data_IF_106539033199
#
_entry.id   IF_106539033199
#
_cell.length_a   1.000
_cell.length_b   1.000
_cell.length_c   1.000
_cell.angle_alpha   90.00
_cell.angle_beta   90.00
_cell.angle_gamma   90.00
#
_symmetry.space_group_name_H-M   'P 1'
#
loop_
_entity.id
_entity.type
_entity.pdbx_description
1 polymer ?
#
# COMPACT_ATOMS: atom_id res chain seq x y z
N UNK A 1 24.50 -25.26 -15.62
CA UNK A 1 24.13 -23.93 -16.03
C UNK A 1 23.06 -23.51 -15.28
N UNK A 2 22.54 -24.63 -14.02
CA UNK A 2 21.71 -24.15 -13.35
C UNK A 2 22.24 -23.44 -11.86
N UNK A 3 23.78 -23.58 -11.87
CA UNK A 3 24.30 -22.75 -10.79
C UNK A 3 24.52 -21.27 -11.26
N UNK A 4 24.76 -20.96 -12.38
CA UNK A 4 24.82 -19.79 -13.02
C UNK A 4 23.95 -18.95 -13.69
N UNK A 5 22.68 -20.10 -12.99
CA UNK A 5 20.87 -19.36 -13.24
C UNK A 5 20.63 -18.19 -12.26
N UNK A 6 21.03 -19.41 -10.88
CA UNK A 6 20.59 -18.48 -9.63
C UNK A 6 21.39 -17.12 -9.66
N UNK A 7 22.91 -17.18 -9.85
CA UNK A 7 23.83 -16.37 -9.35
C UNK A 7 23.04 -15.42 -10.43
N UNK A 8 22.62 -15.22 -11.65
CA UNK A 8 22.12 -13.82 -12.05
C UNK A 8 21.08 -13.19 -11.59
N UNK A 9 20.36 -13.79 -10.68
CA UNK A 9 19.05 -13.71 -10.40
C UNK A 9 18.86 -12.76 -8.79
N UNK A 10 20.01 -13.57 -8.03
CA UNK A 10 20.23 -12.87 -6.79
C UNK A 10 21.05 -11.85 -7.11
N UNK A 11 22.05 -11.72 -8.28
CA UNK A 11 22.77 -10.44 -8.23
C UNK A 11 22.01 -9.67 -8.56
N UNK A 12 20.88 -9.21 -9.56
CA UNK A 12 19.74 -8.42 -10.06
C UNK A 12 18.98 -8.00 -8.81
N UNK A 13 18.63 -8.60 -7.47
CA UNK A 13 17.24 -8.96 -6.65
C UNK A 13 18.34 -7.54 -5.79
N UNK A 14 20.06 -7.93 -5.30
CA UNK A 14 20.71 -7.52 -4.48
C UNK A 14 20.95 -6.07 -4.78
N UNK A 15 21.57 -5.64 -6.52
CA UNK A 15 21.82 -4.98 -6.60
C UNK A 15 20.67 -3.57 -6.55
N UNK A 16 19.23 -4.05 -7.25
CA UNK A 16 17.99 -3.60 -6.88
C UNK A 16 17.43 -3.27 -5.48
N UNK A 17 18.01 -3.49 -4.48
CA UNK A 17 18.10 -3.50 -3.17
C UNK A 17 18.73 -2.45 -2.42
N UNK A 18 19.76 -2.43 -2.69
CA UNK A 18 20.85 -1.46 -2.27
C UNK A 18 20.44 0.23 -3.03
N UNK A 19 20.42 -0.36 -4.75
CA UNK A 19 19.81 1.30 -5.13
C UNK A 19 18.07 1.47 -4.75
N UNK A 20 17.35 0.49 -4.03
CA UNK A 20 16.18 1.47 -3.62
C UNK A 20 16.71 1.70 -2.43
N UNK A 21 17.11 1.13 -1.45
CA UNK A 21 17.82 1.96 -0.31
C UNK A 21 18.23 3.37 0.12
N UNK A 22 19.27 3.43 -1.39
CA UNK A 22 19.75 4.78 -1.40
C UNK A 22 18.86 5.62 -1.85
N UNK A 23 17.79 5.27 -2.92
CA UNK A 23 16.95 6.51 -3.45
C UNK A 23 16.01 6.56 -2.34
N UNK A 24 15.67 5.74 -1.53
CA UNK A 24 14.74 6.05 -0.50
C UNK A 24 15.27 7.21 0.45
N UNK A 25 16.67 7.16 0.81
CA UNK A 25 17.24 8.09 1.53
C UNK A 25 17.25 9.46 1.20
N UNK A 26 17.19 10.04 -0.21
CA UNK A 26 17.72 11.20 -1.19
C UNK A 26 16.06 11.25 -1.19
N UNK A 27 14.80 10.80 -1.72
CA UNK A 27 13.51 11.00 -1.57
C UNK A 27 12.85 11.77 -0.39
N UNK A 28 13.38 11.33 0.92
CA UNK A 28 12.82 12.38 2.02
C UNK A 28 13.57 13.63 2.17
N UNK A 29 14.12 14.22 0.93
CA UNK A 29 14.52 15.50 0.66
C UNK A 29 13.32 16.16 0.42
N UNK A 30 13.28 15.76 -0.59
CA UNK A 30 12.15 16.32 -1.72
C UNK A 30 10.63 15.93 -0.92
N UNK A 31 10.35 15.31 0.13
CA UNK A 31 9.37 14.82 1.04
C UNK A 31 7.97 15.79 0.87
N UNK A 32 8.36 17.57 0.78
CA UNK A 32 7.72 18.50 0.63
C UNK A 32 7.15 18.80 -0.72
N UNK A 33 7.66 18.12 -1.90
CA UNK A 33 7.79 18.38 -2.73
C UNK A 33 6.50 17.81 -3.11
N UNK A 34 5.19 18.65 -3.51
CA UNK A 34 3.56 17.66 -4.00
C UNK A 34 3.68 17.08 -5.64
N UNK A 35 4.83 17.34 -6.06
CA UNK A 35 5.34 17.01 -7.61
C UNK A 35 5.65 15.59 -7.17
N UNK A 36 6.79 15.58 -6.43
CA UNK A 36 7.31 14.30 -6.01
C UNK A 36 6.11 13.31 -5.13
N UNK A 37 5.33 13.83 -4.17
CA UNK A 37 4.14 13.12 -4.06
C UNK A 37 3.28 12.32 -4.94
N UNK A 38 3.01 13.21 -5.90
CA UNK A 38 2.01 12.47 -7.05
C UNK A 38 2.88 11.54 -7.79
N UNK A 39 4.18 12.02 -8.00
CA UNK A 39 4.82 10.59 -8.72
C UNK A 39 5.53 9.85 -8.38
N UNK A 40 6.08 9.32 -6.70
CA UNK A 40 6.25 8.49 -6.33
C UNK A 40 4.80 7.83 -5.06
N UNK A 41 3.84 8.01 -5.12
CA UNK A 41 2.37 7.79 -4.46
C UNK A 41 2.49 6.81 -4.61
N UNK A 42 3.14 5.62 -6.06
CA UNK A 42 3.42 4.52 -6.37
C UNK A 42 4.94 4.21 -7.00
N UNK A 43 5.07 2.45 -6.94
CA UNK A 43 6.46 2.71 -7.24
C UNK A 43 6.67 2.21 -8.41
N UNK A 44 6.13 2.92 -9.41
CA UNK A 44 6.46 2.32 -11.21
C UNK A 44 7.10 3.13 -11.30
N UNK A 45 7.24 4.60 -11.16
CA UNK A 45 8.39 5.29 -11.64
C UNK A 45 9.66 4.88 -10.85
N UNK A 46 9.77 4.72 -9.87
CA UNK A 46 10.82 4.29 -8.42
C UNK A 46 11.79 3.09 -9.19
N UNK A 47 10.49 2.11 -9.72
CA UNK A 47 11.13 0.70 -10.19
C UNK A 47 11.64 1.12 -11.20
N UNK A 48 10.91 2.06 -12.35
CA UNK A 48 11.63 2.55 -13.71
C UNK A 48 12.92 2.30 -13.57
N UNK A 49 13.09 3.86 -12.84
CA UNK A 49 14.45 4.38 -12.69
C UNK A 49 16.09 3.48 -12.20
N UNK A 50 14.98 2.67 -11.18
CA UNK A 50 16.39 1.54 -10.93
C UNK A 50 16.43 0.28 -12.01
N UNK A 51 15.48 0.00 -13.04
CA UNK A 51 15.47 -0.73 -13.96
C UNK A 51 16.09 -0.10 -15.65
N UNK A 52 16.25 1.32 -15.24
CA UNK A 52 17.32 1.55 -16.51
C UNK A 52 18.62 1.84 -16.13
N UNK A 53 18.82 2.40 -14.93
CA UNK A 53 20.11 2.07 -14.27
C UNK A 53 21.10 0.52 -14.41
N UNK A 54 20.37 -0.78 -13.98
CA UNK A 54 20.36 -2.10 -14.45
C UNK A 54 20.97 -2.04 -15.58
N UNK A 55 19.83 -1.68 -16.63
CA UNK A 55 20.24 -2.02 -18.33
C UNK A 55 21.08 -1.16 -18.82
N UNK A 56 21.23 -0.16 -18.64
CA UNK A 56 22.88 0.86 -18.56
C UNK A 56 24.11 -0.10 -18.37
N UNK A 57 23.85 -0.83 -16.51
CA UNK A 57 24.79 -1.54 -16.22
C UNK A 57 25.31 -2.67 -17.12
N UNK A 58 23.80 -3.11 -17.90
CA UNK A 58 24.27 -4.57 -18.88
C UNK A 58 24.00 -4.07 -20.34
N UNK A 59 24.38 -2.82 -20.34
CA UNK A 59 24.70 -2.64 -22.24
C UNK A 59 26.09 -1.83 -22.01
N UNK A 60 26.28 -0.99 -21.33
CA UNK A 60 27.72 0.01 -20.92
C UNK A 60 28.73 -0.44 -20.04
N UNK A 61 28.43 -1.68 -19.84
CA UNK A 61 29.22 -2.02 -18.33
C UNK A 61 30.65 -1.55 -18.12
N UNK A 62 31.59 -1.39 -18.98
CA UNK A 62 32.99 -0.67 -18.70
C UNK A 62 32.97 0.88 -17.84
N UNK A 63 31.72 1.42 -18.26
CA UNK A 63 31.34 3.08 -18.01
C UNK A 63 30.80 3.13 -16.80
N UNK A 64 29.91 1.69 -16.28
CA UNK A 64 29.36 1.89 -15.05
C UNK A 64 29.97 1.20 -14.00
N UNK A 65 30.78 -0.09 -13.72
CA UNK A 65 31.64 -0.24 -13.14
C UNK A 65 32.05 0.30 -11.85
N UNK A 66 33.01 1.33 -12.30
CA UNK A 66 33.38 2.49 -11.55
C UNK A 66 32.41 2.70 -10.01
N UNK A 67 31.46 3.11 -11.04
CA UNK A 67 30.25 4.08 -9.62
C UNK A 67 29.33 2.52 -8.54
N UNK A 68 29.75 1.33 -9.30
CA UNK A 68 29.48 -0.05 -8.59
C UNK A 68 30.64 -0.55 -7.50
N UNK A 69 31.87 -0.10 -8.11
CA UNK A 69 32.83 -0.70 -6.81
C UNK A 69 33.10 0.59 -6.02
N UNK A 70 32.38 1.52 -5.60
CA UNK A 70 32.53 2.10 -4.41
C UNK A 70 31.50 2.40 -3.69
N UNK A 71 31.61 3.05 -2.59
CA UNK A 71 30.42 2.74 -1.18
C UNK A 71 29.33 3.50 -1.99
N UNK A 72 28.43 3.50 -0.62
CA UNK A 72 26.87 3.64 -0.65
C UNK A 72 27.11 5.10 -1.20
N UNK A 73 27.98 5.94 -0.78
CA UNK A 73 27.71 7.52 -0.69
C UNK A 73 27.58 7.97 -2.54
N UNK A 74 28.50 7.05 -3.45
CA UNK A 74 27.92 7.17 -4.94
C UNK A 74 26.58 7.16 -5.28
N UNK A 75 25.84 5.89 -5.05
CA UNK A 75 24.48 5.87 -5.25
C UNK A 75 23.33 7.23 -4.63
N UNK A 76 23.51 7.78 -3.56
CA UNK A 76 23.12 9.11 -2.94
C UNK A 76 23.69 10.06 -3.81
N UNK A 77 24.65 10.08 -4.35
CA UNK A 77 24.97 11.32 -5.50
C UNK A 77 24.22 11.27 -6.57
N UNK A 78 24.08 10.04 -7.17
CA UNK A 78 23.74 9.64 -8.57
C UNK A 78 21.98 10.09 -8.45
N UNK A 79 21.57 9.19 -6.91
CA UNK A 79 20.31 9.68 -6.97
C UNK A 79 19.82 10.98 -6.72
N UNK A 80 20.40 11.96 -6.01
CA UNK A 80 20.32 13.39 -5.79
C UNK A 80 20.63 14.00 -7.22
N UNK A 81 21.51 13.75 -7.89
CA UNK A 81 21.45 13.90 -9.52
C UNK A 81 20.47 13.82 -10.43
N UNK A 82 19.98 12.63 -10.09
CA UNK A 82 18.46 11.88 -10.89
C UNK A 82 16.95 13.21 -10.23
N UNK A 83 17.10 13.02 -9.27
CA UNK A 83 16.05 13.73 -8.36
C UNK A 83 15.69 15.40 -9.08
N UNK A 84 16.57 15.94 -8.97
CA UNK A 84 17.16 17.23 -9.28
C UNK A 84 16.69 17.33 -10.89
N UNK A 85 17.07 16.61 -11.33
CA UNK A 85 17.13 16.72 -12.95
C UNK A 85 15.25 16.41 -13.30
N UNK A 86 14.45 15.68 -12.64
CA UNK A 86 13.42 15.62 -12.37
C UNK A 86 12.37 16.47 -11.94
N UNK A 87 13.16 17.05 -11.09
CA UNK A 87 12.02 18.56 -11.07
C UNK A 87 11.89 19.63 -11.76
N UNK A 88 13.70 19.96 -12.42
CA UNK A 88 13.82 21.09 -13.29
C UNK A 88 12.83 21.17 -14.82
N UNK A 89 12.92 19.16 -15.17
CA UNK A 89 12.96 18.90 -16.43
C UNK A 89 11.33 18.53 -16.42
N UNK A 90 10.42 17.55 -15.94
CA UNK A 90 9.49 17.16 -15.86
C UNK A 90 8.24 18.12 -15.85
N UNK A 91 6.92 17.73 -16.51
CA UNK A 91 5.81 18.97 -16.14
C UNK A 91 4.98 18.47 -15.09
N UNK A 92 5.06 19.83 -14.35
CA UNK A 92 4.54 19.68 -12.80
C UNK A 92 3.15 19.17 -13.49
N UNK A 93 2.59 19.66 -14.03
CA UNK A 93 0.88 19.28 -14.66
C UNK A 93 0.56 18.26 -15.34
N UNK A 94 1.18 17.45 -16.22
CA UNK A 94 0.51 16.36 -16.77
C UNK A 94 1.69 15.11 -16.68
N UNK A 95 2.63 15.28 -15.94
CA UNK A 95 3.51 14.21 -15.31
C UNK A 95 2.73 13.13 -14.23
N UNK A 96 2.34 11.85 -14.55
CA UNK A 96 1.46 10.84 -13.83
C UNK A 96 2.80 9.82 -13.32
N UNK A 97 2.51 9.06 -12.35
CA UNK A 97 2.95 7.52 -12.18
C UNK A 97 2.28 6.49 -13.12
N UNK A 98 1.52 6.47 -13.30
CA UNK A 98 1.34 5.57 -14.58
C UNK A 98 1.57 5.54 -15.81
N UNK A 99 2.00 6.67 -16.26
CA UNK A 99 2.10 6.97 -17.63
C UNK A 99 3.81 7.09 -17.80
N UNK A 100 4.69 5.86 -17.78
CA UNK A 100 6.21 5.77 -18.06
C UNK A 100 6.62 6.31 -19.23
N UNK A 101 5.94 6.14 -20.29
CA UNK A 101 6.58 6.77 -21.60
C UNK A 101 6.19 8.08 -21.86
N UNK A 102 5.16 8.81 -21.20
CA UNK A 102 5.13 10.10 -21.43
C UNK A 102 6.40 10.71 -20.14
N UNK A 103 6.58 10.38 -18.92
CA UNK A 103 7.62 10.60 -18.31
C UNK A 103 9.33 11.02 -18.89
N UNK A 104 9.23 9.31 -19.56
CA UNK A 104 10.55 9.14 -20.15
C UNK A 104 11.07 10.22 -21.33
N UNK A 105 9.64 10.65 -21.93
CA UNK A 105 9.85 11.70 -23.08
C UNK A 105 10.30 13.18 -22.82
N UNK A 106 9.47 13.09 -21.58
CA UNK A 106 9.75 14.70 -21.13
C UNK A 106 11.31 14.83 -20.08
N UNK A 107 12.02 13.42 -20.03
CA UNK A 107 13.39 13.86 -19.26
C UNK A 107 14.62 13.52 -21.05
N UNK A 108 14.81 14.92 -21.28
CA UNK A 108 15.35 14.57 -22.18
C UNK A 108 16.44 16.17 -22.28
N UNK A 109 17.68 15.02 -22.44
CA UNK A 109 18.82 15.45 -22.55
C UNK A 109 20.13 15.11 -21.22
N UNK A 110 20.66 14.30 -21.30
CA UNK A 110 21.91 13.82 -21.07
C UNK A 110 22.93 12.51 -21.42
N UNK A 111 23.56 12.22 -20.83
CA UNK A 111 24.67 10.90 -21.58
C UNK A 111 23.86 9.56 -21.32
N UNK A 112 22.67 9.67 -21.24
CA UNK A 112 22.27 8.15 -21.55
C UNK A 112 20.96 8.39 -22.20
N UNK A 113 20.87 7.77 -23.71
CA UNK A 113 19.80 7.96 -24.28
C UNK A 113 18.28 7.19 -23.66
N UNK A 114 17.65 7.83 -22.97
CA UNK A 114 16.45 7.23 -22.43
C UNK A 114 15.36 6.97 -22.64
N UNK A 115 15.46 7.37 -24.28
CA UNK A 115 14.27 7.08 -25.33
C UNK A 115 14.21 5.90 -25.79
N UNK A 116 15.52 4.67 -25.81
CA UNK A 116 15.59 3.52 -26.49
C UNK A 116 14.77 2.54 -25.83
N UNK A 117 14.65 2.89 -23.90
CA UNK A 117 13.63 2.20 -23.02
C UNK A 117 12.47 2.76 -22.99
N UNK A 118 11.72 3.78 -23.42
CA UNK A 118 10.44 3.88 -23.92
C UNK A 118 9.38 3.14 -24.48
N UNK A 119 10.16 2.23 -25.88
CA UNK A 119 9.74 0.78 -26.00
C UNK A 119 9.34 -0.20 -25.12
N UNK A 120 10.20 -0.48 -24.17
CA UNK A 120 9.85 -1.58 -23.18
C UNK A 120 10.04 -0.97 -21.85
N UNK A 121 9.54 -0.50 -21.08
CA UNK A 121 9.57 0.49 -20.08
C UNK A 121 9.94 -0.45 -18.79
N UNK A 122 8.96 -2.19 -19.40
CA UNK A 122 9.50 -2.63 -17.64
C UNK A 122 9.88 -3.78 -18.18
N UNK A 123 10.84 -4.14 -19.08
CA UNK A 123 11.74 -5.24 -19.07
C UNK A 123 12.47 -5.71 -17.74
N UNK A 124 12.37 -6.66 -17.71
CA UNK A 124 13.00 -7.78 -15.79
C UNK A 124 13.46 -8.97 -17.14
N UNK A 125 14.13 -9.47 -16.36
CA UNK A 125 15.29 -10.70 -16.98
C UNK A 125 13.91 -11.83 -17.77
N UNK A 126 14.20 -12.27 -18.34
CA UNK A 126 12.88 -13.24 -18.60
C UNK A 126 12.88 -14.58 -17.21
N UNK A 127 14.42 -14.99 -16.79
CA UNK A 127 13.85 -15.50 -16.33
C UNK A 127 13.41 -15.40 -14.60
N UNK A 128 12.98 -14.27 -14.41
CA UNK A 128 12.19 -13.96 -13.52
C UNK A 128 10.90 -13.75 -14.12
N UNK A 129 10.66 -13.21 -15.14
CA UNK A 129 9.02 -12.99 -15.94
C UNK A 129 8.66 -14.54 -16.18
N UNK A 130 9.41 -15.57 -16.51
CA UNK A 130 8.68 -16.64 -17.22
C UNK A 130 8.09 -17.25 -15.70
N UNK A 131 8.62 -17.53 -14.41
CA UNK A 131 8.53 -18.13 -13.43
C UNK A 131 7.51 -17.15 -12.36
N UNK A 132 7.60 -16.42 -12.55
CA UNK A 132 7.07 -15.14 -11.51
C UNK A 132 5.36 -15.08 -12.17
N UNK A 133 4.58 -14.30 -11.23
CA UNK A 133 2.98 -14.07 -11.46
C UNK A 133 3.39 -13.52 -13.14
N UNK A 134 1.93 -13.52 -13.89
CA UNK A 134 2.14 -12.94 -15.13
C UNK A 134 2.28 -11.01 -14.81
N UNK A 135 3.03 -10.90 -15.73
CA UNK A 135 3.38 -9.58 -16.19
C UNK A 135 3.71 -8.64 -14.75
N UNK A 136 4.43 -9.49 -13.73
CA UNK A 136 4.75 -8.87 -12.50
C UNK A 136 5.94 -8.20 -12.22
N UNK A 137 6.42 -6.83 -11.96
CA UNK A 137 7.67 -6.14 -11.92
C UNK A 137 8.21 -6.19 -10.24
N UNK A 138 6.93 -5.87 -9.35
CA UNK A 138 7.20 -4.87 -8.19
C UNK A 138 7.83 -5.82 -7.31
N UNK A 139 9.06 -6.81 -7.58
CA UNK A 139 9.49 -7.64 -6.85
C UNK A 139 9.74 -7.50 -5.39
N UNK A 140 9.65 -6.30 -4.80
CA UNK A 140 10.85 -5.65 -3.97
C UNK A 140 9.75 -3.87 -3.19
N UNK A 141 8.31 -3.73 -4.26
CA UNK A 141 7.46 -2.80 -4.25
C UNK A 141 6.31 -3.50 -3.28
N UNK A 142 5.48 -4.42 -4.39
CA UNK A 142 4.57 -4.87 -4.19
C UNK A 142 3.12 -5.48 -4.86
N UNK A 143 2.13 -5.94 -4.04
CA UNK A 143 1.48 -6.50 -5.77
C UNK A 143 -0.14 -6.52 -4.45
N UNK A 144 -0.90 -6.54 -5.93
CA UNK A 144 -2.61 -6.15 -5.81
C UNK A 144 -3.04 -7.38 -6.27
N UNK A 145 -3.80 -8.09 -5.59
CA UNK A 145 -4.51 -9.29 -6.08
C UNK A 145 -5.96 -8.78 -6.36
N UNK A 146 -6.73 -9.17 -7.83
CA UNK A 146 -7.66 -8.98 -8.25
C UNK A 146 -8.35 -10.03 -8.71
N UNK A 147 -10.29 -9.94 -9.25
CA UNK A 147 -10.80 -10.90 -9.65
C UNK A 147 -11.96 -11.17 -8.88
N UNK A 148 -12.95 -12.31 -9.76
CA UNK A 148 -14.24 -12.56 -8.98
C UNK A 148 -14.18 -12.64 -7.76
N UNK A 149 -15.27 -13.01 -7.26
CA UNK A 149 -15.89 -13.33 -5.86
C UNK A 149 -15.74 -14.64 -5.54
N UNK A 150 -14.86 -15.17 -4.59
CA UNK A 150 -14.49 -16.78 -4.31
C UNK A 150 -13.34 -17.32 -5.21
N UNK A 151 -12.51 -16.34 -5.77
CA UNK A 151 -10.85 -16.39 -6.58
C UNK A 151 -10.12 -16.99 -5.38
N UNK A 152 -10.16 -16.89 -4.18
CA UNK A 152 -9.04 -17.15 -3.38
C UNK A 152 -8.17 -16.43 -3.15
N UNK A 153 -8.28 -14.59 -3.53
CA UNK A 153 -7.38 -13.86 -3.18
C UNK A 153 -7.18 -13.39 -1.21
N UNK A 154 -8.22 -13.39 -0.88
CA UNK A 154 -8.14 -13.01 1.01
C UNK A 154 -7.59 -14.68 1.38
N UNK A 155 -7.62 -16.30 0.58
CA UNK A 155 -6.89 -17.39 0.76
C UNK A 155 -5.34 -17.23 1.14
N UNK A 156 -4.59 -16.48 0.03
CA UNK A 156 -3.06 -16.34 -0.24
C UNK A 156 -2.95 -15.31 0.76
N UNK A 157 -3.94 -14.30 0.95
CA UNK A 157 -3.47 -12.96 1.76
C UNK A 157 -2.70 -13.73 3.18
N UNK A 158 -4.24 -14.55 3.88
CA UNK A 158 -4.02 -15.70 5.01
C UNK A 158 -2.49 -16.56 4.48
N UNK A 159 -2.02 -17.22 3.76
CA UNK A 159 -0.91 -17.68 3.60
C UNK A 159 0.04 -17.33 4.29
N UNK A 160 0.34 -16.35 3.32
CA UNK A 160 1.68 -14.95 3.23
C UNK A 160 1.48 -14.25 4.68
N UNK A 161 0.76 -13.96 5.29
CA UNK A 161 0.68 -13.70 6.58
C UNK A 161 1.23 -14.78 7.68
N UNK A 162 0.96 -15.70 7.58
CA UNK A 162 1.35 -16.77 8.45
C UNK A 162 2.58 -17.00 7.87
N UNK A 163 2.98 -17.24 6.79
CA UNK A 163 4.48 -16.94 6.63
C UNK A 163 5.09 -16.35 7.53
N UNK A 164 4.69 -15.17 6.94
CA UNK A 164 5.74 -13.83 7.68
C UNK A 164 6.26 -14.19 9.44
N UNK A 165 4.91 -14.30 9.79
CA UNK A 165 4.99 -15.07 11.12
C UNK A 165 5.96 -15.53 11.32
N UNK A 166 6.17 -16.85 11.03
CA UNK A 166 7.28 -17.70 11.44
C UNK A 166 8.45 -17.40 10.79
N UNK A 167 8.70 -16.43 10.15
CA UNK A 167 10.09 -16.22 9.62
C UNK A 167 10.62 -14.96 10.42
N UNK A 168 9.60 -14.46 11.36
CA UNK A 168 10.39 -13.50 12.38
C UNK A 168 9.76 -11.59 11.45
N UNK A 169 9.17 -11.94 10.74
CA UNK A 169 8.40 -10.47 9.81
C UNK A 169 7.54 -9.77 10.27
N UNK A 170 7.63 -8.76 10.39
CA UNK A 170 6.51 -7.99 10.68
C UNK A 170 5.29 -7.58 10.22
N UNK A 171 4.24 -7.91 10.81
CA UNK A 171 2.98 -8.29 9.88
C UNK A 171 2.03 -7.21 10.42
N UNK A 172 1.71 -6.08 9.24
CA UNK A 172 0.86 -4.82 9.14
C UNK A 172 -0.18 -5.26 8.23
N UNK A 173 -0.74 -5.86 9.46
CA UNK A 173 -2.14 -6.23 9.03
C UNK A 173 -3.31 -5.07 9.00
N UNK A 174 -4.73 -5.62 7.78
CA UNK A 174 -5.74 -4.71 7.80
C UNK A 174 -6.64 -6.03 7.10
N UNK A 175 -7.11 -6.61 8.05
CA UNK A 175 -8.37 -7.85 7.56
C UNK A 175 -9.32 -7.75 6.90
N UNK A 176 -9.67 -6.19 7.05
CA UNK A 176 -11.06 -6.36 6.19
C UNK A 176 -11.37 -4.48 6.33
N UNK A 177 -10.57 -3.65 5.45
CA UNK A 177 -10.73 -2.05 4.73
C UNK A 177 -12.73 -1.79 4.76
N UNK A 178 -13.29 -2.56 4.60
CA UNK A 178 -14.65 -2.55 4.33
C UNK A 178 -15.29 -1.63 5.73
N UNK A 179 -14.38 -2.67 7.00
CA UNK A 179 -15.05 -1.89 8.17
C UNK A 179 -14.87 -0.85 8.94
N UNK A 180 -13.69 -0.04 8.08
CA UNK A 180 -12.84 1.27 8.57
C UNK A 180 -13.97 2.46 7.52
N UNK A 181 -14.84 1.78 6.49
CA UNK A 181 -14.53 2.99 5.62
C UNK A 181 -16.63 3.00 5.48
N UNK A 182 -17.10 1.26 5.56
CA UNK A 182 -18.70 1.94 5.13
C UNK A 182 -19.08 1.00 7.12
N UNK A 183 -18.90 1.17 7.76
CA UNK A 183 -19.58 0.75 9.34
C UNK A 183 -19.09 2.17 9.79
N UNK A 184 -19.60 2.43 11.10
CA UNK A 184 -19.93 3.67 11.73
C UNK A 184 -19.01 3.88 12.68
N UNK A 185 -17.87 4.57 12.43
CA UNK A 185 -16.36 4.96 13.79
C UNK A 185 -16.67 6.09 14.19
N UNK A 186 -16.17 6.37 15.68
CA UNK A 186 -16.25 7.92 15.91
C UNK A 186 -15.06 8.75 15.50
N UNK A 187 -15.50 9.95 15.09
CA UNK A 187 -14.43 10.78 13.84
C UNK A 187 -14.63 12.19 13.90
N UNK A 188 -13.48 12.84 14.90
CA UNK A 188 -13.34 14.21 15.23
C UNK A 188 -12.28 15.09 13.96
N UNK A 189 -12.85 15.96 13.52
CA UNK A 189 -12.07 17.15 12.50
C UNK A 189 -10.72 17.83 13.13
N UNK A 190 -10.10 17.60 12.56
CA UNK A 190 -9.02 18.79 12.93
C UNK A 190 -8.98 19.69 11.94
N UNK A 191 -8.91 20.88 12.92
CA UNK A 191 -9.78 22.33 12.27
C UNK A 191 -8.98 22.81 11.13
N UNK A 192 -7.65 22.63 11.54
CA UNK A 192 -6.43 23.06 10.09
C UNK A 192 -5.96 22.07 9.21
N UNK A 193 -5.79 20.68 9.75
CA UNK A 193 -5.28 19.75 8.66
C UNK A 193 -6.41 19.36 7.41
N UNK A 194 -8.06 19.80 8.04
CA UNK A 194 -8.70 19.03 8.09
C UNK A 194 -8.66 17.69 8.02
N UNK A 195 -8.54 16.95 8.28
CA UNK A 195 -8.19 15.28 8.54
C UNK A 195 -9.09 14.91 9.81
N UNK A 196 -10.07 13.65 9.21
CA UNK A 196 -10.46 13.61 10.58
C UNK A 196 -10.22 12.11 11.18
N UNK A 197 -9.63 12.44 12.77
CA UNK A 197 -9.02 12.01 13.33
C UNK A 197 -10.39 10.23 13.96
N UNK A 198 -9.44 9.33 14.08
CA UNK A 198 -10.38 8.53 14.76
C UNK A 198 -9.65 7.62 15.67
N UNK A 199 -9.82 8.21 16.77
CA UNK A 199 -8.95 7.96 17.93
C UNK A 199 -9.35 5.85 18.43
N UNK A 200 -10.72 5.64 18.55
CA UNK A 200 -10.94 4.13 19.13
C UNK A 200 -10.71 3.46 17.64
N UNK A 201 -11.08 3.70 16.73
CA UNK A 201 -9.99 2.44 15.49
C UNK A 201 -9.09 2.65 15.58
N UNK A 202 -8.06 3.65 15.83
CA UNK A 202 -6.69 3.66 15.99
C UNK A 202 -6.01 2.39 17.44
N UNK A 203 -6.76 2.88 18.36
CA UNK A 203 -6.84 1.73 19.56
C UNK A 203 -6.93 0.33 19.36
N UNK A 204 -7.97 0.54 18.44
CA UNK A 204 -8.19 -1.44 18.35
C UNK A 204 -6.90 -1.75 17.49
N UNK A 205 -6.79 -1.32 16.36
CA UNK A 205 -5.38 -1.73 15.82
C UNK A 205 -4.56 -1.98 16.22
N UNK A 206 -4.27 -1.00 17.00
CA UNK A 206 -3.07 -0.93 17.81
C UNK A 206 -3.06 -1.80 18.92
N UNK A 207 -3.92 -2.76 19.66
CA UNK A 207 -3.96 -3.70 20.10
C UNK A 207 -3.64 -4.75 19.68
N UNK A 208 -4.71 -5.05 18.06
CA UNK A 208 -4.01 -6.52 17.00
C UNK A 208 -2.89 -6.48 16.73
N UNK A 209 -2.28 -5.43 16.64
CA UNK A 209 -0.78 -4.92 15.99
C UNK A 209 0.54 -5.38 17.01
N UNK A 210 0.26 -4.79 18.54
CA UNK A 210 0.72 -5.15 19.39
C UNK A 210 0.78 -7.18 19.83
N UNK A 211 -0.69 -7.54 19.77
CA UNK A 211 -0.74 -8.83 19.96
C UNK A 211 0.13 -10.24 18.65
N UNK A 212 0.16 -9.58 18.14
CA UNK A 212 0.68 -9.62 16.56
C UNK A 212 2.49 -10.22 16.24
N UNK A 213 3.15 -8.86 17.03
CA UNK A 213 4.39 -8.89 17.08
C UNK A 213 4.77 -8.33 17.85
N UNK A 214 3.95 -8.40 19.46
CA UNK A 214 4.85 -7.96 20.47
C UNK A 214 6.27 -8.32 20.71
N UNK A 215 7.20 -9.19 20.68
CA UNK A 215 8.22 -9.91 20.65
C UNK A 215 9.49 -9.54 19.62
N UNK A 216 8.45 -9.17 18.86
CA UNK A 216 9.65 -8.32 17.75
C UNK A 216 9.74 -6.95 18.03
N UNK A 217 8.30 -6.02 18.70
CA UNK A 217 8.54 -4.81 18.93
C UNK A 217 9.51 -4.27 20.34
N UNK A 218 9.15 -5.42 21.13
CA UNK A 218 10.67 -4.92 22.21
C UNK A 218 12.01 -4.82 21.68
N UNK A 219 12.64 -5.43 20.75
CA UNK A 219 14.06 -5.41 20.26
C UNK A 219 14.51 -4.53 19.37
N UNK A 220 13.51 -3.36 18.50
CA UNK A 220 13.30 -2.40 17.93
C UNK A 220 13.43 -1.53 18.92
N UNK A 221 14.95 -0.85 18.51
CA UNK A 221 15.57 0.74 19.34
C UNK A 221 14.83 1.43 18.46
N UNK A 222 14.38 2.59 19.07
CA UNK A 222 13.73 4.00 18.50
C UNK A 222 14.89 4.98 17.77
N UNK A 223 14.71 5.52 16.39
CA UNK A 223 15.69 6.63 16.26
C UNK A 223 14.64 7.93 16.54
N UNK A 224 15.71 8.51 17.81
CA UNK A 224 15.07 9.79 18.19
C UNK A 224 15.17 10.97 17.03
N UNK A 225 15.76 10.89 16.12
CA UNK A 225 15.82 12.12 15.16
C UNK A 225 14.88 11.63 14.34
N UNK A 226 14.13 10.68 13.88
CA UNK A 226 12.50 10.42 13.24
C UNK A 226 11.71 10.96 14.03
N UNK A 227 11.53 10.43 15.55
CA UNK A 227 10.23 10.33 16.17
C UNK A 227 10.08 11.89 16.61
N UNK A 228 8.55 12.18 17.04
CA UNK A 228 7.97 13.19 17.79
C UNK A 228 7.81 14.16 16.22
N UNK A 229 7.96 13.87 14.80
CA UNK A 229 7.20 14.83 14.27
C UNK A 229 5.98 14.58 13.27
N UNK A 230 5.56 13.76 13.99
CA UNK A 230 3.60 13.67 13.21
C UNK A 230 3.08 14.53 14.71
N UNK A 231 2.10 15.45 14.36
CA UNK A 231 0.93 15.86 14.86
C UNK A 231 -0.38 14.92 15.08
N UNK A 232 -1.23 15.27 15.90
CA UNK A 232 -2.11 14.55 16.83
C UNK A 232 -2.92 13.83 15.79
N UNK A 233 -3.14 14.61 14.27
CA UNK A 233 -4.07 14.69 13.38
C UNK A 233 -3.22 13.46 12.20
N UNK A 234 -1.79 12.82 12.73
CA UNK A 234 -1.24 12.14 11.51
C UNK A 234 -0.57 12.97 10.83
N UNK A 235 -0.76 14.50 10.41
CA UNK A 235 0.43 15.11 9.01
C UNK A 235 1.70 14.98 10.07
N UNK A 236 2.51 15.07 8.90
CA UNK A 236 3.82 15.63 9.40
C UNK A 236 4.50 16.84 8.81
N UNK A 237 5.38 17.43 9.75
CA UNK A 237 5.98 18.70 9.41
C UNK A 237 6.33 18.77 8.15
N UNK A 238 7.11 17.53 7.81
CA UNK A 238 8.17 17.90 6.30
C UNK A 238 6.66 17.59 5.19
N UNK A 239 5.60 17.12 5.46
CA UNK A 239 4.85 16.38 4.33
C UNK A 239 4.23 17.38 3.66
N UNK A 240 3.60 17.27 2.43
CA UNK A 240 2.61 18.37 1.81
C UNK A 240 1.21 18.51 2.96
N UNK A 241 0.29 19.36 2.64
CA UNK A 241 -0.89 19.48 3.53
C UNK A 241 -1.22 17.88 3.28
N UNK A 242 -1.82 17.33 3.62
CA UNK A 242 -2.71 16.41 3.86
C UNK A 242 -3.95 16.67 3.30
N UNK A 243 -4.62 17.26 2.88
CA UNK A 243 -5.93 18.22 2.96
C UNK A 243 -5.69 19.36 2.22
N UNK A 244 -5.80 19.06 0.56
CA UNK A 244 -5.29 20.74 -0.04
C UNK A 244 -6.98 21.56 -0.43
N UNK A 245 -5.72 22.88 -0.82
CA UNK A 245 -7.52 23.94 -1.09
C UNK A 245 -7.52 23.63 -2.62
N UNK A 246 -8.56 22.35 -3.29
CA UNK A 246 -8.13 22.19 -4.26
C UNK A 246 -9.40 22.96 -5.22
N UNK A 247 -8.86 23.48 -6.20
CA UNK A 247 -9.84 24.20 -7.21
C UNK A 247 -10.54 23.37 -8.21
N UNK A 248 -12.02 23.59 -8.09
CA UNK A 248 -12.59 22.56 -9.19
C UNK A 248 -12.81 23.39 -10.21
N UNK A 249 -11.68 23.34 -11.20
CA UNK A 249 -12.03 24.00 -12.76
C UNK A 249 -13.60 24.43 -13.35
N UNK A 250 -14.06 22.80 -13.38
CA UNK A 250 -15.62 22.76 -13.98
C UNK A 250 -17.00 23.68 -12.76
N UNK A 251 -16.58 24.07 -11.78
CA UNK A 251 -17.45 24.74 -10.91
C UNK A 251 -16.91 26.03 -10.60
N UNK A 252 -15.64 26.21 -10.83
CA UNK A 252 -14.87 28.09 -10.25
C UNK A 252 -14.84 27.84 -9.20
N UNK A 253 -14.51 27.36 -8.22
CA UNK A 253 -14.80 27.46 -6.89
C UNK A 253 -13.66 26.40 -6.51
N UNK A 254 -13.36 26.99 -4.73
CA UNK A 254 -12.57 26.77 -4.28
C UNK A 254 -12.84 25.77 -3.00
N UNK A 255 -12.04 24.88 -2.90
CA UNK A 255 -12.14 23.50 -1.47
C UNK A 255 -12.80 24.43 -0.02
N UNK A 256 -11.87 25.32 -0.17
CA UNK A 256 -12.07 26.63 1.11
C UNK A 256 -12.80 27.14 1.15
N UNK A 257 -14.11 27.10 0.20
CA UNK A 257 -15.24 28.19 0.32
C UNK A 257 -16.37 27.60 1.04
N UNK A 258 -16.31 26.16 1.24
CA UNK A 258 -17.04 25.76 2.62
C UNK A 258 -17.18 26.68 3.69
N UNK A 259 -15.59 27.66 4.09
CA UNK A 259 -15.46 28.22 5.24
C UNK A 259 -16.87 29.50 5.61
N UNK A 260 -17.40 29.91 4.31
CA UNK A 260 -18.03 31.05 4.34
C UNK A 260 -19.43 30.29 4.82
N UNK A 261 -19.87 29.65 5.06
CA UNK A 261 -21.14 29.06 5.99
C UNK A 261 -20.99 28.76 7.08
N UNK A 262 -19.95 28.70 7.75
CA UNK A 262 -19.20 28.88 9.23
C UNK A 262 -19.91 29.91 10.26
N UNK A 263 -20.95 30.09 11.04
CA UNK A 263 -20.86 30.79 11.91
C UNK A 263 -19.91 31.60 12.67
N UNK A 264 -19.86 32.51 13.41
CA UNK A 264 -19.03 33.12 14.16
C UNK A 264 -19.23 31.86 15.56
N UNK A 265 -19.68 30.99 16.26
CA UNK A 265 -19.52 30.18 17.04
C UNK A 265 -18.95 29.13 16.85
N UNK A 266 -19.26 28.63 15.54
CA UNK A 266 -18.07 27.40 15.09
C UNK A 266 -16.98 28.05 14.91
N UNK A 267 -16.39 29.05 14.37
CA UNK A 267 -15.02 29.66 14.19
C UNK A 267 -14.22 29.71 15.61
N UNK A 268 -15.20 30.43 16.18
CA UNK A 268 -14.55 30.46 17.85
C UNK A 268 -14.13 28.92 18.59
N UNK A 269 -15.06 28.22 18.44
CA UNK A 269 -15.22 26.71 18.62
C UNK A 269 -13.74 25.70 18.06
N UNK A 270 -13.87 26.14 17.04
CA UNK A 270 -11.95 25.82 15.79
C UNK A 270 -11.18 26.34 16.62
N UNK A 271 -10.97 27.56 17.15
CA UNK A 271 -9.86 27.70 17.62
C UNK A 271 -9.80 27.29 19.26
N UNK A 272 -10.59 26.90 19.70
CA UNK A 272 -10.34 26.41 21.25
C UNK A 272 -9.79 24.91 20.98
N UNK A 273 -10.36 24.40 19.75
CA UNK A 273 -10.23 22.63 19.88
C UNK A 273 -8.48 23.01 19.01
N UNK A 274 -8.30 23.77 18.29
CA UNK A 274 -6.76 23.91 17.40
C UNK A 274 -5.98 23.83 18.87
N UNK A 275 -6.50 24.37 19.91
CA UNK A 275 -5.48 24.70 21.23
C UNK A 275 -5.34 23.28 21.82
N UNK A 276 -6.12 22.89 21.90
CA UNK A 276 -6.53 21.11 22.40
C UNK A 276 -6.10 20.23 21.67
N UNK A 277 -5.39 20.36 20.10
CA UNK A 277 -5.24 19.48 19.71
C UNK A 277 -3.69 19.93 19.12
N UNK A 278 -3.19 20.87 19.66
CA UNK A 278 -1.66 20.86 18.90
C UNK A 278 -0.90 20.71 20.47
N UNK A 279 -1.15 19.10 20.91
CA UNK A 279 -0.49 18.79 21.62
C UNK A 279 0.22 17.39 20.59
N UNK A 280 0.83 16.78 21.21
CA UNK A 280 2.11 15.67 20.47
C UNK A 280 2.31 14.39 21.21
N UNK A 281 2.67 13.25 20.70
CA UNK A 281 3.05 12.13 21.62
C UNK A 281 4.30 12.63 22.12
N UNK A 282 5.39 13.10 21.59
CA UNK A 282 6.99 13.10 21.87
C UNK A 282 6.69 13.81 23.35
N UNK A 283 5.64 15.42 23.11
CA UNK A 283 6.12 16.05 24.69
C UNK A 283 5.80 15.27 25.80
N UNK A 284 4.90 14.21 25.64
CA UNK A 284 4.42 13.19 26.91
C UNK A 284 5.46 12.23 26.95
N UNK A 285 5.69 11.74 25.42
CA UNK A 285 6.51 10.87 26.08
C UNK A 285 8.04 10.96 25.30
N UNK A 286 8.84 11.35 26.04
CA UNK A 286 10.21 12.15 25.01
C UNK A 286 11.37 11.30 25.31
N UNK A 287 11.31 10.19 25.77
CA UNK A 287 12.82 8.91 25.38
C UNK A 287 12.00 7.44 25.73
N UNK A 288 11.43 6.98 24.43
CA UNK A 288 10.63 5.37 24.45
C UNK A 288 11.89 4.82 24.24
N UNK A 289 12.40 4.01 24.49
CA UNK A 289 13.66 2.82 24.03
C UNK A 289 12.96 2.30 23.19
N UNK A 290 11.97 1.75 23.22
CA UNK A 290 11.05 0.60 21.91
C UNK A 290 10.53 0.95 21.42
N UNK A 291 9.81 0.15 20.06
CA UNK A 291 8.46 0.86 19.41
C UNK A 291 7.27 0.39 20.66
N UNK A 292 7.28 -0.75 21.26
CA UNK A 292 6.40 -1.16 22.23
C UNK A 292 5.93 0.06 23.18
N UNK A 293 6.59 0.67 23.82
CA UNK A 293 6.31 1.57 24.84
C UNK A 293 5.75 2.42 23.73
N UNK A 294 5.56 3.10 22.71
CA UNK A 294 4.66 4.11 21.42
C UNK A 294 3.45 3.00 21.57
N UNK A 295 3.37 1.97 21.60
CA UNK A 295 2.07 0.93 21.14
C UNK A 295 1.51 1.48 22.46
N UNK A 296 2.13 1.13 23.69
CA UNK A 296 1.23 0.93 24.81
C UNK A 296 1.39 2.27 25.49
N UNK A 297 1.84 3.16 24.97
CA UNK A 297 1.49 4.78 25.45
C UNK A 297 0.11 5.08 24.52
N UNK A 298 -0.22 4.74 23.19
CA UNK A 298 -1.11 5.20 22.53
C UNK A 298 -2.38 3.90 23.01
N UNK A 299 -2.02 2.69 23.32
CA UNK A 299 -3.28 2.22 23.45
C UNK A 299 -3.93 2.10 25.30
N UNK A 300 -2.81 2.97 26.11
CA UNK A 300 -3.69 3.43 27.38
C UNK A 300 -3.98 4.65 27.04
N UNK A 301 -3.50 5.44 26.30
CA UNK A 301 -4.22 7.06 26.27
C UNK A 301 -4.32 7.12 24.74
N UNK A 302 -6.41 6.87 24.69
CA UNK A 302 -6.73 6.98 23.50
C UNK A 302 -6.77 8.19 22.33
N UNK A 303 -6.38 9.33 23.21
CA UNK A 303 -6.35 10.68 22.68
C UNK A 303 -5.20 10.78 21.55
N UNK A 304 -4.05 9.88 22.01
CA UNK A 304 -2.45 9.84 21.35
C UNK A 304 -2.83 8.35 20.43
N UNK A 305 -3.73 7.60 20.32
CA UNK A 305 -3.87 6.50 19.71
C UNK A 305 -3.80 6.52 18.56
N UNK A 306 -4.03 7.87 17.32
CA UNK A 306 -3.62 8.37 16.10
C UNK A 306 -2.22 8.59 15.93
N UNK A 307 -1.68 9.35 16.61
CA UNK A 307 -0.04 10.01 16.54
C UNK A 307 0.35 9.05 17.07
N UNK A 308 0.07 7.68 17.74
CA UNK A 308 1.29 6.42 18.21
C UNK A 308 1.27 5.57 16.39
N UNK A 309 -0.23 5.54 15.76
CA UNK A 309 0.19 4.65 14.43
C UNK A 309 1.20 5.07 13.46
N UNK A 310 0.94 6.12 13.39
CA UNK A 310 2.19 7.42 12.44
C UNK A 310 3.48 7.01 12.90
N UNK A 311 3.76 7.39 13.87
CA UNK A 311 5.17 7.25 14.46
C UNK A 311 5.76 5.61 15.00
N UNK A 312 4.81 4.98 14.65
CA UNK A 312 4.94 3.29 14.44
C UNK A 312 5.52 3.12 13.06
N UNK A 313 4.87 3.66 12.27
CA UNK A 313 4.75 3.15 11.31
C UNK A 313 6.06 4.01 10.05
N UNK A 314 6.60 4.90 10.58
CA UNK A 314 7.61 5.80 10.54
C UNK A 314 8.87 5.18 10.68
N UNK A 315 8.57 4.53 12.12
CA UNK A 315 9.90 4.07 12.62
C UNK A 315 10.10 2.46 12.09
N UNK A 316 8.48 2.19 11.83
CA UNK A 316 8.93 0.66 10.74
C UNK A 316 9.85 1.10 9.68
N UNK A 317 9.59 2.38 8.74
CA UNK A 317 10.17 1.99 7.47
C UNK A 317 11.60 2.70 7.18
N UNK A 318 12.36 2.96 8.61
CA UNK A 318 13.48 3.37 8.63
C UNK A 318 14.58 2.24 9.12
N UNK A 319 14.09 1.37 9.98
CA UNK A 319 14.52 0.38 10.45
C UNK A 319 15.08 -0.47 9.49
N UNK A 320 16.08 -1.25 9.80
CA UNK A 320 16.78 -2.26 9.00
C UNK A 320 16.68 -3.79 9.27
N UNK A 321 16.52 -3.76 10.60
CA UNK A 321 16.76 -4.79 11.58
C UNK A 321 15.43 -6.50 10.72
N UNK A 322 14.11 -5.59 10.62
CA UNK A 322 13.28 -6.69 10.38
C UNK A 322 12.91 -6.18 9.09
N UNK A 323 11.96 -7.29 8.34
CA UNK A 323 11.19 -6.95 7.11
C UNK A 323 9.79 -6.49 7.54
N UNK A 324 9.18 -5.88 6.69
CA UNK A 324 8.02 -5.02 6.70
C UNK A 324 6.98 -5.72 5.88
N UNK A 325 6.33 -6.49 6.73
CA UNK A 325 4.43 -6.86 5.09
C UNK A 325 3.41 -6.05 5.50
N UNK A 326 2.86 -5.02 4.45
CA UNK A 326 2.04 -4.54 4.85
C UNK A 326 0.82 -5.31 3.98
N UNK A 327 -0.08 -6.10 4.72
CA UNK A 327 -1.26 -6.47 4.21
C UNK A 327 -2.42 -6.10 4.31
N UNK A 328 -3.44 -6.21 3.52
CA UNK A 328 -4.72 -4.78 3.24
C UNK A 328 -5.63 -6.07 2.29
N UNK A 329 -6.51 -6.76 3.18
CA UNK A 329 -7.58 -6.78 2.21
C UNK A 329 -8.95 -5.86 1.90
N UNK A 330 -9.87 -5.79 0.88
CA UNK A 330 -10.81 -4.89 0.73
C UNK A 330 -10.25 -3.42 0.54
N UNK A 331 -8.79 -3.57 -0.05
CA UNK A 331 -8.21 -2.43 -0.88
C UNK A 331 -9.03 -1.16 -1.61
N UNK A 332 -10.13 -1.72 -2.67
CA UNK A 332 -11.05 -1.29 -3.14
C UNK A 332 -12.29 0.06 -2.42
N UNK A 333 -12.32 -1.20 -0.84
CA UNK A 333 -13.19 0.02 -0.85
C UNK A 333 -12.43 1.64 0.09
N UNK A 334 -11.18 0.97 0.04
CA UNK A 334 -10.83 2.85 0.74
C UNK A 334 -10.73 3.93 -0.76
N UNK A 335 -11.06 3.45 -2.26
CA UNK A 335 -11.21 3.90 -2.66
C UNK A 335 -12.60 4.99 -3.12
N UNK A 336 -13.73 4.00 -2.92
CA UNK A 336 -14.62 4.42 -3.08
C UNK A 336 -15.16 5.64 -1.84
N UNK A 337 -16.20 6.17 -2.19
CA UNK A 337 -16.85 6.97 -1.21
C UNK A 337 -17.14 5.85 0.04
N UNK A 338 -16.94 6.85 0.93
CA UNK A 338 -17.44 6.43 2.78
C UNK A 338 -18.52 6.17 3.10
N UNK A 339 -19.10 6.07 4.54
CA UNK A 339 -20.36 6.24 5.42
C UNK A 339 -20.54 7.28 5.68
N UNK A 340 -19.28 8.14 6.34
CA UNK A 340 -18.78 9.62 7.01
C UNK A 340 -19.53 10.39 6.10
N UNK A 341 -20.48 11.24 6.59
CA UNK A 341 -21.18 12.33 6.56
C UNK A 341 -20.11 13.45 6.08
N UNK A 342 -20.57 14.64 5.53
CA UNK A 342 -19.73 15.88 5.56
C UNK A 342 -20.00 16.77 4.60
N UNK A 343 -20.51 17.99 4.61
CA UNK A 343 -21.29 18.88 3.67
C UNK A 343 -20.29 19.25 3.27
N UNK A 344 -19.05 19.32 3.38
CA UNK A 344 -17.58 20.19 2.54
C UNK A 344 -17.44 19.49 1.44
N UNK A 345 -17.92 18.25 1.41
CA UNK A 345 -17.37 17.75 -0.16
C UNK A 345 -19.06 17.39 -0.75
N UNK A 346 -19.54 18.21 -0.83
CA UNK A 346 -21.01 18.44 -1.48
C UNK A 346 -20.76 18.90 -2.85
N UNK A 347 -19.57 19.42 -3.35
CA UNK A 347 -18.89 19.94 -4.42
C UNK A 347 -18.54 18.85 -5.31
N UNK A 348 -18.55 17.68 -5.22
CA UNK A 348 -17.68 16.66 -5.76
C UNK A 348 -19.19 15.62 -5.66
N UNK A 349 -19.37 15.63 -6.98
CA UNK A 349 -20.98 14.20 -7.69
C UNK A 349 -20.51 12.98 -7.10
N UNK A 350 -19.56 12.71 -7.25
CA UNK A 350 -19.04 11.38 -7.16
C UNK A 350 -18.88 11.18 -5.28
N UNK A 351 -18.59 11.93 -4.49
CA UNK A 351 -18.75 11.73 -3.24
C UNK A 351 -20.02 12.01 -2.37
N UNK A 352 -21.13 13.21 -3.00
CA UNK A 352 -22.07 13.25 -2.64
C UNK A 352 -22.28 13.63 -0.97
N UNK A 353 -21.50 14.67 -0.77
CA UNK A 353 -21.43 14.84 0.91
C UNK A 353 -21.40 13.92 1.47
N UNK A 354 -19.89 13.25 1.31
CA UNK A 354 -19.37 11.98 2.27
C UNK A 354 -18.11 12.51 1.69
N UNK A 355 -17.40 12.18 3.43
CA UNK A 355 -16.24 12.25 3.60
C UNK A 355 -14.78 10.72 3.10
N UNK A 356 -14.11 11.53 1.78
CA UNK A 356 -13.40 10.38 1.45
C UNK A 356 -12.01 9.54 2.67
N UNK A 357 -11.87 8.58 2.20
CA UNK A 357 -11.22 7.40 3.23
C UNK A 357 -9.41 8.32 3.50
N UNK A 358 -9.03 8.86 1.78
CA UNK A 358 -7.72 9.49 2.50
C UNK A 358 -7.98 10.84 3.22
N UNK A 359 -8.88 11.62 3.38
CA UNK A 359 -9.07 12.32 4.56
C UNK A 359 -9.29 11.21 6.01
N UNK A 360 -9.62 10.42 5.86
CA UNK A 360 -9.58 9.84 7.44
C UNK A 360 -8.53 9.47 7.69
N UNK A 361 -8.34 9.53 8.79
CA UNK A 361 -6.52 9.48 9.73
C UNK A 361 -6.41 8.12 9.49
N UNK A 362 -7.09 6.75 9.94
CA UNK A 362 -6.46 5.22 9.75
C UNK A 362 -6.02 5.18 8.35
N UNK A 363 -7.27 5.01 7.57
CA UNK A 363 -7.29 4.31 6.71
C UNK A 363 -5.99 5.20 5.63
N UNK A 364 -6.18 6.53 5.70
CA UNK A 364 -4.94 7.14 5.13
C UNK A 364 -3.57 6.41 5.49
N UNK A 365 -3.23 6.33 6.67
CA UNK A 365 -2.03 5.62 7.13
C UNK A 365 -1.62 4.27 6.11
N UNK A 366 -2.76 3.77 5.73
CA UNK A 366 -2.55 2.43 4.96
C UNK A 366 -2.98 2.48 3.57
N UNK A 367 -3.53 3.58 3.30
CA UNK A 367 -3.91 3.95 1.83
C UNK A 367 -2.90 3.61 0.66
N UNK A 368 -1.94 4.51 1.01
CA UNK A 368 -0.85 4.34 0.32
C UNK A 368 -0.23 3.24 -0.32
N UNK A 369 0.11 2.99 -1.90
CA UNK A 369 0.74 1.70 -2.35
C UNK A 369 2.28 1.90 -2.80
N UNK A 370 3.15 2.22 -0.81
CA UNK A 370 4.42 2.47 -1.23
C UNK A 370 5.56 1.74 -0.59
N UNK A 371 4.86 0.40 -0.69
CA UNK A 371 6.25 -0.89 -0.45
C UNK A 371 7.45 -0.61 -1.06
N UNK A 372 7.94 0.31 -1.74
CA UNK A 372 8.99 0.31 -2.15
C UNK A 372 9.47 1.68 -1.37
N UNK A 373 8.99 2.57 -0.42
CA UNK A 373 9.59 3.31 0.61
C UNK A 373 9.58 2.84 1.87
N UNK A 374 9.45 1.13 1.97
CA UNK A 374 9.85 0.19 3.20
C UNK A 374 11.11 -0.39 2.72
N UNK A 375 12.69 0.21 3.71
CA UNK A 375 13.63 -0.35 2.52
C UNK A 375 13.98 -2.61 2.50
N UNK A 376 12.99 -2.68 3.40
CA UNK A 376 13.18 -3.98 3.48
C UNK A 376 11.47 -4.83 3.90
N UNK A 377 10.72 -3.64 2.79
CA UNK A 377 9.36 -4.01 3.25
C UNK A 377 8.59 -4.60 1.45
N UNK A 378 7.66 -5.67 2.05
CA UNK A 378 6.30 -5.39 0.78
C UNK A 378 4.81 -4.77 0.74
N UNK A 379 4.37 -4.98 0.32
CA UNK A 379 3.17 -4.41 0.17
C UNK A 379 2.06 -5.60 -0.32
N UNK A 380 1.12 -6.03 0.31
CA UNK A 380 0.31 -6.85 -0.60
C UNK A 380 -1.60 -6.49 -0.46
N UNK A 381 -1.75 -6.63 -1.38
CA UNK A 381 -3.55 -5.96 -1.28
C UNK A 381 -4.19 -7.10 -1.93
N UNK A 382 -5.40 -6.82 -1.63
CA UNK A 382 -6.28 -7.29 -2.24
C UNK A 382 -8.05 -6.52 -2.75
N UNK A 383 -8.60 -7.29 -3.42
CA UNK A 383 -9.86 -6.31 -4.07
C UNK A 383 -11.01 -7.50 -3.42
N UNK A 384 -12.22 -6.97 -2.53
CA UNK A 384 -12.70 -7.88 -2.21
C UNK A 384 -14.45 -7.30 -2.89
N UNK A 385 -14.83 -8.09 -3.56
CA UNK A 385 -16.32 -7.90 -4.43
C UNK A 385 -17.54 -8.78 -3.37
N UNK A 386 -17.86 -9.15 -2.21
CA UNK A 386 -18.38 -10.22 -1.86
C UNK A 386 -19.60 -9.75 -2.32
N UNK A 387 -20.09 -8.32 -1.45
CA UNK A 387 -21.15 -7.49 -1.15
C UNK A 387 -21.75 -7.12 -2.74
N UNK A 388 -20.73 -6.82 -3.85
CA UNK A 388 -21.99 -6.79 -5.06
C UNK A 388 -21.77 -7.96 -5.83
N UNK A 389 -22.96 -7.96 -6.48
CA UNK A 389 -23.55 -8.77 -7.29
C UNK A 389 -23.25 -8.21 -9.16
N UNK A 390 -22.01 -9.56 -9.50
CA UNK A 390 -21.50 -9.19 -10.74
C UNK A 390 -20.77 -7.67 -11.16
N UNK A 391 -19.96 -7.29 -9.87
CA UNK A 391 -19.08 -6.27 -9.87
C UNK A 391 -17.60 -6.73 -10.59
N UNK A 392 -17.40 -6.37 -11.68
CA UNK A 392 -16.21 -6.48 -11.86
C UNK A 392 -14.78 -5.44 -11.61
N UNK A 393 -14.24 -6.02 -10.40
CA UNK A 393 -12.85 -4.68 -10.20
C UNK A 393 -11.66 -5.11 -11.10
N UNK A 394 -11.44 -4.18 -11.52
CA UNK A 394 -10.07 -3.95 -12.53
C UNK A 394 -9.20 -2.73 -11.69
N UNK A 395 -7.83 -3.28 -12.14
CA UNK A 395 -6.92 -2.25 -11.88
C UNK A 395 -7.10 -0.66 -12.30
N UNK A 396 -7.31 -0.95 -13.46
CA UNK A 396 -7.98 0.23 -14.35
C UNK A 396 -9.09 1.60 -13.28
N UNK A 397 -10.18 0.53 -12.71
CA UNK A 397 -10.94 1.17 -12.09
C UNK A 397 -10.83 2.31 -11.22
N UNK A 398 -9.02 1.75 -10.47
CA UNK A 398 -8.97 2.65 -9.48
C UNK A 398 -7.49 3.35 -10.03
N UNK A 399 -7.38 3.35 -11.71
CA UNK A 399 -6.58 4.27 -12.33
C UNK A 399 -4.68 3.56 -11.22
N UNK A 400 -5.04 2.19 -11.43
CA UNK A 400 -3.78 1.45 -10.73
C UNK A 400 -2.59 1.40 -12.03
N UNK A 401 -1.02 1.49 -11.42
CA UNK A 401 -0.31 1.28 -12.48
C UNK A 401 -0.20 -0.26 -12.64
N UNK A 402 -0.28 -0.62 -13.67
CA UNK A 402 -0.09 -2.08 -14.72
C UNK A 402 1.25 -2.42 -13.83
N UNK A 403 1.25 -4.14 -13.88
CA UNK A 403 2.40 -4.65 -13.94
C UNK A 403 2.77 -4.93 -11.91
N UNK A 404 2.06 -4.20 -11.59
CA UNK A 404 1.81 -4.54 -10.19
C UNK A 404 0.34 -4.51 -8.99
N UNK A 405 0.05 -5.83 -10.16
CA UNK A 405 -1.37 -6.57 -10.46
C UNK A 405 -1.42 -7.78 -10.44
N UNK A 406 -2.18 -8.55 -9.93
CA UNK A 406 -2.13 -10.19 -10.58
C UNK A 406 -3.99 -10.67 -10.56
N UNK A 407 -4.58 -11.17 -11.64
CA UNK A 407 -5.59 -11.53 -11.64
C UNK A 407 -5.68 -13.06 -11.33
N UNK A 408 -6.16 -13.12 -10.10
CA UNK A 408 -6.25 -14.78 -9.47
C UNK A 408 -7.74 -15.32 -10.40
N UNK A 409 -7.23 -16.54 -10.81
CA UNK A 409 -8.67 -17.63 -11.88
C UNK A 409 -8.68 -18.69 -10.65
N UNK A 410 -9.24 -19.24 -11.21
CA UNK A 410 -10.31 -20.33 -10.48
C UNK A 410 -8.99 -21.64 -10.21
N UNK A 411 -9.08 -22.23 -9.30
CA UNK A 411 -8.55 -23.53 -8.71
C UNK A 411 -8.17 -24.03 -9.73
N UNK A 412 -7.08 -24.96 -10.55
CA UNK A 412 -6.41 -26.24 -11.44
C UNK A 412 -7.56 -27.50 -10.85
N UNK A 413 -8.12 -28.29 -11.34
CA UNK A 413 -8.62 -29.36 -11.41
C UNK A 413 -7.89 -30.69 -10.06
N UNK A 414 -6.91 -30.73 -10.55
CA UNK A 414 -6.17 -31.50 -9.27
C UNK A 414 -6.09 -31.14 -7.47
N UNK A 415 -6.15 -29.60 -7.52
CA UNK A 415 -6.11 -29.04 -6.59
C UNK A 415 -7.25 -28.72 -5.75
N UNK A 416 -8.52 -28.21 -6.78
CA UNK A 416 -10.03 -28.81 -6.49
C UNK A 416 -10.24 -29.92 -5.98
N UNK A 417 -9.73 -30.97 -6.50
CA UNK A 417 -10.16 -32.50 -6.11
C UNK A 417 -9.53 -33.00 -4.88
N UNK A 418 -8.15 -32.31 -4.46
CA UNK A 418 -7.53 -32.30 -3.19
C UNK A 418 -8.55 -31.65 -1.89
N UNK A 419 -8.82 -30.57 -2.16
CA UNK A 419 -9.73 -29.66 -1.65
C UNK A 419 -10.54 -30.25 -1.45
N UNK A 420 -11.68 -31.06 -1.83
CA UNK A 420 -12.87 -31.58 -1.74
C UNK A 420 -12.62 -32.73 -0.83
N UNK A 421 -11.19 -33.68 -1.12
CA UNK A 421 -11.00 -34.90 -0.04
C UNK A 421 -10.37 -34.46 1.41
N UNK A 422 -10.25 -33.36 1.58
CA UNK A 422 -9.71 -32.75 2.36
C UNK A 422 -11.26 -32.44 3.46
N UNK A 423 -11.79 -31.58 2.69
CA UNK A 423 -13.04 -31.13 3.20
C UNK A 423 -14.17 -32.54 3.48
N UNK A 424 -14.15 -33.47 3.06
CA UNK A 424 -14.66 -34.73 3.30
C UNK A 424 -14.33 -35.81 4.74
N UNK A 425 -12.73 -35.54 4.48
CA UNK A 425 -12.09 -36.35 5.46
C UNK A 425 -11.90 -35.70 7.12
N UNK A 426 -12.57 -34.16 6.47
CA UNK A 426 -12.07 -33.16 7.85
C UNK A 426 -13.75 -33.03 8.65
N UNK A 427 -14.66 -33.81 7.25
CA UNK A 427 -16.41 -33.67 7.70
C UNK A 427 -17.10 -32.28 7.86
N UNK A 428 -16.04 -31.05 7.20
CA UNK A 428 -16.58 -29.78 6.62
C UNK A 428 -17.43 -30.19 5.56
N UNK A 429 -17.44 -30.72 4.60
CA UNK A 429 -18.59 -31.28 4.04
C UNK A 429 -19.14 -32.45 4.09
N UNK A 430 -20.48 -33.38 4.38
CA UNK A 430 -20.91 -34.96 4.41
C UNK A 430 -21.87 -34.34 2.75
N UNK A 431 -20.50 -35.25 2.17
CA UNK A 431 -20.73 -35.98 1.22
C UNK A 431 -21.26 -37.10 0.47
N UNK A 432 -22.76 -37.27 0.05
CA UNK A 432 -23.18 -38.47 -0.20
C UNK A 432 -22.36 -39.31 -1.28
N UNK A 433 -22.87 -40.62 -1.35
CA UNK A 433 -21.96 -41.44 -2.46
C UNK A 433 -21.75 -40.76 -3.49
N UNK A 434 -23.02 -40.05 -3.95
CA UNK A 434 -22.80 -39.69 -5.59
C UNK A 434 -21.59 -38.34 -5.47
N UNK A 435 -22.19 -37.63 -4.53
CA UNK A 435 -21.05 -36.26 -4.62
C UNK A 435 -19.55 -36.86 -4.04
N UNK A 436 -19.41 -37.34 -3.85
CA UNK A 436 -17.42 -38.32 -3.54
C UNK A 436 -17.50 -38.83 -5.07
N UNK A 437 -18.00 -39.58 -5.85
CA UNK A 437 -17.76 -39.66 -7.16
C UNK A 437 -17.64 -38.54 -8.19
N UNK A 438 -18.05 -37.16 -8.22
CA UNK A 438 -18.70 -36.13 -8.81
C UNK A 438 -17.52 -34.84 -8.51
N UNK A 439 -16.34 -34.84 -8.09
CA UNK A 439 -15.50 -33.93 -7.89
C UNK A 439 -15.36 -33.24 -9.28
N UNK A 440 -14.90 -33.86 -10.48
CA UNK A 440 -14.86 -33.56 -11.53
C UNK A 440 -15.83 -32.58 -11.81
N UNK A 441 -17.27 -33.01 -11.67
CA UNK A 441 -18.59 -32.13 -12.06
C UNK A 441 -18.58 -31.35 -11.18
N UNK A 442 -18.13 -30.88 -9.89
CA UNK A 442 -18.56 -29.94 -9.27
C UNK A 442 -17.49 -28.33 -10.08
N UNK A 443 -16.04 -29.27 -10.44
CA UNK A 443 -15.16 -28.31 -11.13
C UNK A 443 -15.75 -28.17 -12.60
N UNK A 444 -16.44 -28.17 -13.34
CA UNK A 444 -16.81 -27.90 -14.46
C UNK A 444 -18.09 -26.91 -14.15
N UNK A 445 -19.42 -27.44 -12.70
CA UNK A 445 -20.08 -26.32 -12.11
C UNK A 445 -19.26 -25.09 -11.54
N UNK A 446 -18.41 -24.87 -11.18
CA UNK A 446 -17.55 -24.04 -10.11
C UNK A 446 -16.83 -22.90 -10.94
N UNK A 447 -16.59 -23.66 -12.32
CA UNK A 447 -15.37 -22.75 -12.86
C UNK A 447 -14.17 -23.35 -11.96
N UNK A 448 -13.87 -24.04 -11.36
CA UNK A 448 -13.11 -23.82 -10.01
C UNK A 448 -12.48 -22.92 -9.07
N UNK A 449 -13.60 -22.34 -9.21
CA UNK A 449 -14.38 -21.03 -7.91
C UNK A 449 -15.09 -21.47 -6.51
N UNK A 450 -14.11 -21.13 -5.61
CA UNK A 450 -14.23 -21.60 -3.98
C UNK A 450 -15.35 -21.01 -3.78
N UNK A 451 -16.29 -19.94 -4.26
CA UNK A 451 -17.21 -19.26 -3.59
C UNK A 451 -18.53 -20.11 -4.28
N UNK A 452 -18.63 -20.46 -5.59
CA UNK A 452 -19.74 -21.15 -5.67
C UNK A 452 -19.33 -23.12 -5.46
N UNK A 453 -17.98 -23.42 -5.76
CA UNK A 453 -18.72 -24.85 -4.91
C UNK A 453 -18.88 -24.74 -3.40
N UNK A 454 -18.76 -23.48 -2.74
CA UNK A 454 -18.53 -24.26 -0.94
C UNK A 454 -19.92 -23.60 -0.82
N UNK A 455 -21.06 -22.87 -1.77
CA UNK A 455 -22.31 -22.88 -1.80
C UNK A 455 -23.08 -24.15 -2.02
N UNK A 456 -22.79 -24.80 -3.79
CA UNK A 456 -23.15 -26.55 -3.46
C UNK A 456 -22.34 -27.70 -2.18
N UNK A 457 -21.79 -27.21 -1.62
CA UNK A 457 -21.24 -28.39 -0.43
C UNK A 457 -22.08 -27.86 0.90
N UNK A 458 -22.37 -26.50 0.74
CA UNK A 458 -23.11 -26.09 2.23
C UNK A 458 -24.75 -26.47 1.95
N UNK A 459 -25.18 -26.23 0.78
CA UNK A 459 -27.04 -25.75 0.52
C UNK A 459 -27.21 -27.49 -0.17
N UNK A 460 -26.68 -27.63 -0.29
CA UNK A 460 -27.33 -29.13 -0.62
C UNK A 460 -27.56 -29.32 -2.38
N UNK A 461 -27.18 -28.58 -2.87
CA UNK A 461 -28.12 -28.59 -4.10
C UNK A 461 -27.56 -28.80 -5.20
N UNK A 462 -27.13 -30.19 -5.13
CA UNK A 462 -27.62 -31.57 -5.82
C UNK A 462 -28.19 -32.38 -5.07
N UNK A 463 -28.82 -32.35 -4.22
CA UNK A 463 -30.03 -33.59 -3.67
C UNK A 463 -31.70 -32.78 -4.37
N UNK A 464 -31.68 -31.50 -5.19
CA UNK A 464 -32.50 -30.47 -6.00
C UNK A 464 -32.89 -31.24 -7.13
N UNK A 465 -31.85 -31.54 -7.89
CA UNK A 465 -31.59 -32.69 -9.42
C UNK A 465 -31.90 -33.95 -8.59
#
# INVERSE_FOLDING_TARGET
MIQVFFFYIYIYQYININLAQAAIEELEVYRQNEFFERLFSFPSLFDLIINVILRELTENFDKMIPLFQTNKEHYNELFKQIFKQIDEKADRTNTNSQFLSQFLRNILEHRIEVEKYSKEPRKIPRNIKSYSLDNFVGFNSGCMLFGDHGSGKSGVLLYVTMWAHYNKWIVVNVPNAYDWTQKSHPYQRHPLTGIYIQNELANEWLKSFKHSNESLLKQICIDMKIYGKYGLSGQHDNECAAVKNIEYKDRKAKFEDHKKFYGEKEKLHDIEMNKQFNVRISEKLKEPKNLLEIVDYGINNMFFSNNAIYEVLEQLRFQKQFCVLKVIDGYNFMFRKSIYPSFRYATDTQLRSTVPPYHLSVPRAFLNFDGHKFKNGFTLCASSVKQYHQHVFTPKSILFPTGYSHEMKGIPLNDFRNACYYYVQTGLWQADKISKCSFDFLWMHSQGNWGQAQKVMKDHYLDII
#
